data_IF_352916221830
#
_entry.id   IF_352916221830
#
_cell.length_a   1.000
_cell.length_b   1.000
_cell.length_c   1.000
_cell.angle_alpha   90.00
_cell.angle_beta   90.00
_cell.angle_gamma   90.00
#
_symmetry.space_group_name_H-M   'P 1'
#
loop_
_entity.id
_entity.type
_entity.pdbx_description
1 polymer ?
#
# COMPACT_ATOMS: atom_id res chain seq x y z
N UNK A 1 4.78 16.73 15.48
CA UNK A 1 4.12 17.63 14.45
C UNK A 1 2.92 17.69 14.12
N UNK A 2 1.72 18.55 14.77
CA UNK A 2 0.63 18.14 14.29
C UNK A 2 -0.74 19.06 13.12
N UNK A 3 -0.91 18.01 12.39
CA UNK A 3 -2.00 18.88 11.23
C UNK A 3 -3.33 19.57 11.60
N UNK A 4 -3.33 20.89 11.56
CA UNK A 4 -5.03 21.23 11.52
C UNK A 4 -6.16 20.68 10.82
N UNK A 5 -5.55 20.88 9.47
CA UNK A 5 -6.37 20.73 7.82
C UNK A 5 -4.87 19.69 7.13
N UNK A 6 -5.90 18.60 7.25
CA UNK A 6 -4.61 17.71 6.12
C UNK A 6 -5.77 17.12 5.40
N UNK A 7 -5.66 17.02 3.88
CA UNK A 7 -6.40 16.42 2.89
C UNK A 7 -5.84 15.25 1.68
N UNK A 8 -6.67 14.28 1.37
CA UNK A 8 -6.05 13.55 0.35
C UNK A 8 -6.39 14.21 -0.84
N UNK A 9 -5.96 14.04 -1.48
CA UNK A 9 -5.90 14.40 -3.24
C UNK A 9 -7.05 13.92 -3.94
N UNK A 10 -7.08 12.84 -3.50
CA UNK A 10 -8.69 12.09 -4.14
C UNK A 10 -9.17 11.22 -3.03
N UNK A 11 -10.76 10.65 -3.12
CA UNK A 11 -11.31 9.61 -2.10
C UNK A 11 -10.81 8.38 -2.91
N UNK A 12 -10.07 8.43 -3.89
CA UNK A 12 -9.89 7.14 -4.65
C UNK A 12 -8.03 6.64 -5.04
N UNK A 13 -7.49 5.36 -4.27
CA UNK A 13 -6.54 5.18 -3.68
C UNK A 13 -5.49 5.34 -5.11
N UNK A 14 -6.04 4.62 -6.22
CA UNK A 14 -4.97 5.16 -7.53
C UNK A 14 -4.60 6.26 -7.56
N UNK A 15 -5.78 7.21 -7.55
CA UNK A 15 -5.69 8.67 -8.11
C UNK A 15 -5.26 9.25 -7.21
N UNK A 16 -5.20 9.57 -5.72
CA UNK A 16 -4.59 9.67 -4.81
C UNK A 16 -3.18 9.29 -4.81
N UNK A 17 -2.55 8.41 -4.81
CA UNK A 17 -1.22 7.60 -5.13
C UNK A 17 -0.44 8.25 -5.90
N UNK A 18 -1.03 8.45 -7.24
CA UNK A 18 -0.24 8.96 -8.16
C UNK A 18 0.12 10.67 -8.23
N UNK A 19 -1.09 11.30 -7.52
CA UNK A 19 -1.06 12.65 -7.19
C UNK A 19 0.19 12.86 -6.17
N UNK A 20 0.16 11.84 -4.74
CA UNK A 20 1.21 11.72 -3.63
C UNK A 20 2.99 12.05 -4.12
N UNK A 21 2.83 10.90 -5.60
CA UNK A 21 4.31 10.22 -6.05
C UNK A 21 4.71 11.73 -7.16
N UNK A 22 4.02 12.37 -7.83
CA UNK A 22 4.28 13.34 -8.76
C UNK A 22 3.88 15.06 -8.17
N UNK A 23 3.64 14.72 -7.04
CA UNK A 23 3.20 16.28 -6.26
C UNK A 23 2.13 17.41 -6.82
N UNK A 24 1.50 16.80 -7.66
CA UNK A 24 0.75 17.46 -8.71
C UNK A 24 -1.08 17.05 -8.12
N UNK A 25 -1.80 17.56 -8.22
CA UNK A 25 -3.31 17.75 -8.55
C UNK A 25 -3.46 16.35 -9.35
N UNK A 26 -4.90 15.55 -8.71
CA UNK A 26 -5.13 14.32 -9.73
C UNK A 26 -5.70 14.97 -11.25
N UNK A 27 -6.06 16.20 -11.24
CA UNK A 27 -6.29 16.44 -12.63
C UNK A 27 -4.89 16.80 -13.48
N UNK A 28 -4.15 17.24 -12.89
CA UNK A 28 -2.46 17.82 -13.55
C UNK A 28 -2.13 16.43 -14.06
N UNK A 29 -2.17 15.27 -13.23
CA UNK A 29 -1.47 14.04 -13.17
C UNK A 29 -2.01 13.70 -14.51
N UNK A 30 -3.14 13.89 -14.89
CA UNK A 30 -4.25 12.51 -15.40
C UNK A 30 -4.67 11.69 -15.36
N UNK A 31 -5.16 11.61 -13.63
CA UNK A 31 -5.23 10.01 -13.27
C UNK A 31 -6.63 10.97 -12.19
N UNK A 32 -7.60 11.02 -12.82
CA UNK A 32 -8.51 11.55 -11.66
C UNK A 32 -9.77 10.40 -11.26
N UNK A 33 -9.52 9.42 -11.81
CA UNK A 33 -10.34 8.09 -11.12
C UNK A 33 -9.89 7.37 -12.04
N UNK A 34 -10.02 5.63 -11.17
CA UNK A 34 -9.44 4.15 -11.49
C UNK A 34 -9.77 3.77 -12.80
N UNK A 35 -11.28 4.21 -12.90
CA UNK A 35 -11.86 3.83 -14.40
C UNK A 35 -11.01 5.02 -15.26
N UNK A 36 -10.49 6.10 -15.42
CA UNK A 36 -10.11 6.86 -16.53
C UNK A 36 -8.26 5.72 -16.99
N UNK A 37 -7.90 5.26 -15.93
CA UNK A 37 -6.49 4.77 -16.31
C UNK A 37 -6.45 3.29 -16.47
N UNK A 38 -7.60 2.44 -15.58
CA UNK A 38 -7.63 1.14 -15.94
C UNK A 38 -8.89 0.64 -16.49
N UNK A 39 -9.95 1.01 -16.62
CA UNK A 39 -10.98 0.61 -17.30
C UNK A 39 -10.72 0.97 -18.98
N UNK A 40 -11.01 2.74 -19.32
CA UNK A 40 -10.82 3.46 -20.60
C UNK A 40 -9.54 3.33 -20.99
N UNK A 41 -8.60 2.19 -20.53
CA UNK A 41 -6.87 2.89 -20.93
C UNK A 41 -6.74 3.88 -21.36
N UNK A 42 -7.09 5.18 -20.45
CA UNK A 42 -6.29 6.00 -20.86
C UNK A 42 -4.89 6.35 -20.43
N UNK A 43 -3.75 6.47 -21.70
CA UNK A 43 -2.51 6.14 -21.22
C UNK A 43 -2.51 7.46 -20.73
N UNK A 44 -1.96 7.77 -19.14
CA UNK A 44 -1.55 8.56 -18.64
C UNK A 44 0.45 8.40 -18.51
N UNK A 45 0.54 9.31 -19.26
CA UNK A 45 2.26 9.29 -19.75
C UNK A 45 2.68 9.92 -18.13
N UNK A 46 3.27 9.31 -17.08
CA UNK A 46 3.96 8.78 -16.14
C UNK A 46 5.36 9.04 -16.49
N UNK A 47 5.95 8.50 -17.97
CA UNK A 47 7.24 8.75 -17.97
C UNK A 47 8.03 10.40 -18.32
N UNK A 48 6.91 10.87 -18.66
CA UNK A 48 6.89 12.64 -18.97
C UNK A 48 7.15 12.92 -17.35
N UNK A 49 7.26 12.53 -16.34
CA UNK A 49 6.67 13.16 -15.02
C UNK A 49 8.19 12.96 -14.05
N UNK A 50 8.56 14.02 -13.42
CA UNK A 50 9.55 13.16 -12.75
C UNK A 50 8.62 12.81 -11.35
N UNK A 51 8.79 11.72 -10.91
CA UNK A 51 8.36 11.65 -9.17
C UNK A 51 9.35 11.99 -8.33
N UNK A 52 8.51 11.67 -7.06
CA UNK A 52 9.72 12.51 -5.89
C UNK A 52 10.93 11.48 -5.75
N UNK A 53 10.39 10.42 -5.96
CA UNK A 53 12.39 9.79 -5.60
C UNK A 53 13.13 9.83 -6.94
N UNK A 54 12.83 10.62 -7.74
CA UNK A 54 13.45 10.96 -9.23
C UNK A 54 13.94 12.17 -9.01
N UNK A 55 13.01 13.62 -8.33
CA UNK A 55 13.27 14.22 -7.78
C UNK A 55 14.53 14.92 -6.79
N UNK A 56 14.76 13.43 -6.02
CA UNK A 56 15.66 13.58 -4.61
C UNK A 56 16.67 13.11 -5.48
N UNK A 57 17.10 12.08 -6.26
CA UNK A 57 18.00 11.93 -6.92
C UNK A 57 18.54 12.40 -7.80
N UNK A 58 17.85 13.61 -8.72
CA UNK A 58 18.68 14.15 -9.82
C UNK A 58 18.95 15.62 -8.28
N UNK A 59 18.39 15.81 -7.41
CA UNK A 59 19.03 16.86 -6.69
C UNK A 59 20.89 16.83 -6.37
N UNK A 60 21.01 15.84 -6.90
CA UNK A 60 22.24 15.14 -6.40
C UNK A 60 23.10 15.53 -5.19
N UNK A 61 22.16 15.32 -4.19
CA UNK A 61 22.26 15.23 -2.72
C UNK A 61 23.13 13.68 -1.82
N UNK A 62 22.75 12.59 -2.69
CA UNK A 62 23.03 11.22 -2.38
C UNK A 62 21.71 10.57 -2.06
N UNK A 63 20.55 11.08 -1.58
CA UNK A 63 19.37 10.38 -1.74
C UNK A 63 19.31 8.99 -1.68
N UNK A 64 19.32 7.94 -0.98
CA UNK A 64 18.76 6.45 -1.57
C UNK A 64 17.08 6.74 -1.22
N UNK A 65 16.06 6.05 -1.85
CA UNK A 65 15.18 5.94 -1.94
C UNK A 65 14.65 4.35 -1.41
N UNK A 66 13.31 4.08 -0.79
CA UNK A 66 12.62 3.27 -0.63
C UNK A 66 11.29 2.87 -1.11
N UNK A 67 10.65 2.14 -1.61
CA UNK A 67 9.54 2.27 -1.42
C UNK A 67 8.50 0.21 -0.92
N UNK A 68 7.95 0.15 -0.03
CA UNK A 68 7.56 -1.00 0.24
C UNK A 68 5.99 -0.73 0.42
N UNK A 69 5.60 -1.73 -0.24
CA UNK A 69 3.82 -1.72 -0.54
C UNK A 69 3.14 -2.07 -1.19
N UNK A 70 1.67 -1.33 -0.74
CA UNK A 70 0.95 -0.93 -1.92
C UNK A 70 1.31 0.29 -3.44
N UNK A 71 1.14 -0.46 -4.83
CA UNK A 71 1.55 0.47 -5.40
C UNK A 71 -0.03 1.14 -5.86
N UNK A 72 0.43 1.73 -7.25
CA UNK A 72 -0.37 2.23 -8.25
C UNK A 72 -0.57 1.66 -9.19
N UNK A 73 -1.44 0.62 -9.87
CA UNK A 73 -1.78 0.13 -10.71
C UNK A 73 -1.23 1.22 -12.38
N UNK A 74 -1.69 2.01 -12.10
CA UNK A 74 -1.19 2.85 -14.10
C UNK A 74 0.41 3.14 -13.65
N UNK A 75 1.14 3.62 -12.25
CA UNK A 75 2.52 3.72 -12.76
C UNK A 75 3.31 2.42 -13.06
N UNK A 76 2.95 1.31 -13.36
CA UNK A 76 3.45 0.15 -13.04
C UNK A 76 4.83 0.00 -12.13
N UNK A 77 5.71 -0.34 -12.40
CA UNK A 77 6.86 -0.42 -11.10
C UNK A 77 7.59 0.45 -10.42
N UNK A 78 7.64 0.46 -9.12
CA UNK A 78 8.33 2.15 -8.78
C UNK A 78 9.91 2.00 -8.94
N UNK A 79 10.29 1.07 -9.35
CA UNK A 79 11.38 0.38 -9.50
C UNK A 79 12.10 1.32 -10.87
N UNK A 80 11.09 1.74 -11.64
CA UNK A 80 11.02 2.49 -12.75
C UNK A 80 11.10 4.08 -12.77
N UNK A 81 10.73 3.83 -12.00
CA UNK A 81 10.35 5.76 -11.44
C UNK A 81 10.86 6.23 -10.18
N UNK A 82 12.11 5.50 -10.33
CA UNK A 82 13.59 6.22 -9.50
C UNK A 82 13.88 5.84 -8.30
N UNK A 83 13.03 5.01 -8.06
CA UNK A 83 13.28 4.06 -6.18
C UNK A 83 14.62 2.76 -6.40
N UNK A 84 15.15 3.49 -5.69
CA UNK A 84 16.30 1.81 -5.49
C UNK A 84 15.94 0.68 -4.59
N UNK A 85 15.15 0.91 -3.66
CA UNK A 85 15.18 -0.76 -3.14
C UNK A 85 13.54 -0.68 -2.88
N UNK A 86 12.55 -1.55 -3.16
CA UNK A 86 11.58 -1.97 -3.36
C UNK A 86 11.13 -3.56 -3.05
N UNK A 87 9.85 -3.86 -1.94
CA UNK A 87 9.48 -5.04 -1.94
C UNK A 87 8.15 -6.01 -2.62
N UNK A 88 8.61 -5.52 -3.80
CA UNK A 88 7.73 -5.98 -5.21
C UNK A 88 7.55 -7.18 -5.06
N UNK A 89 5.97 -7.83 -5.28
CA UNK A 89 5.57 -9.29 -5.34
C UNK A 89 5.47 -9.49 -6.95
N UNK A 90 6.89 -10.04 -7.84
CA UNK A 90 6.31 -10.15 -9.46
C UNK A 90 5.15 -10.73 -10.08
N UNK A 91 4.14 -11.68 -9.26
CA UNK A 91 3.22 -11.77 -9.45
C UNK A 91 1.93 -10.85 -9.64
N UNK A 92 2.32 -9.96 -8.99
CA UNK A 92 0.64 -9.06 -8.45
C UNK A 92 1.64 -7.76 -8.49
N UNK A 93 1.45 -7.14 -9.40
CA UNK A 93 1.89 -5.79 -10.21
C UNK A 93 1.53 -4.66 -8.91
N UNK A 94 0.39 -4.71 -8.71
CA UNK A 94 -0.30 -3.62 -7.63
C UNK A 94 -0.11 -3.88 -6.20
N UNK A 95 0.89 -4.77 -5.93
CA UNK A 95 1.09 -5.48 -4.68
C UNK A 95 0.09 -6.27 -3.63
N UNK A 96 -1.44 -6.10 -4.53
CA UNK A 96 -2.23 -6.22 -3.31
C UNK A 96 -2.15 -7.53 -3.04
N UNK A 97 -1.40 -8.57 -3.63
CA UNK A 97 -1.55 -9.70 -3.22
C UNK A 97 -2.61 -10.38 -2.47
N UNK A 98 -3.40 -11.12 -3.19
CA UNK A 98 -4.62 -11.39 -2.33
C UNK A 98 -5.59 -10.68 -1.64
N UNK A 99 -6.47 -9.40 -2.03
CA UNK A 99 -6.93 -9.16 -1.42
C UNK A 99 -8.27 -8.87 -2.70
N UNK A 100 -8.15 -9.09 -3.94
CA UNK A 100 -8.91 -8.77 -4.90
C UNK A 100 -9.73 -10.00 -4.85
N UNK A 101 -10.70 -9.98 -4.64
CA UNK A 101 -12.23 -10.61 -4.54
C UNK A 101 -12.19 -11.51 -5.81
N UNK A 102 -11.68 -11.60 -6.73
CA UNK A 102 -11.78 -12.26 -8.22
C UNK A 102 -10.44 -13.50 -8.00
N UNK A 103 -9.67 -13.43 -7.06
CA UNK A 103 -8.64 -14.61 -6.82
C UNK A 103 -8.74 -15.23 -6.07
N UNK A 104 -8.96 -16.96 -6.55
CA UNK A 104 -9.48 -18.25 -5.40
C UNK A 104 -8.50 -17.73 -4.25
N UNK A 105 -8.71 -18.46 -2.80
CA UNK A 105 -8.32 -18.21 -1.82
C UNK A 105 -6.61 -19.23 -1.73
N UNK A 106 -6.73 -20.27 -2.56
CA UNK A 106 -5.85 -21.14 -2.87
C UNK A 106 -4.69 -20.22 -3.87
N UNK A 107 -4.46 -19.45 -4.21
CA UNK A 107 -3.55 -18.60 -5.46
C UNK A 107 -2.89 -17.73 -4.45
N UNK A 108 -3.51 -17.40 -2.77
CA UNK A 108 -3.00 -16.31 -1.75
C UNK A 108 -1.46 -16.49 -1.74
N UNK A 109 -0.65 -15.61 -2.07
CA UNK A 109 0.65 -15.57 -1.77
C UNK A 109 1.27 -14.94 -0.34
N UNK A 110 -0.27 -14.39 0.52
CA UNK A 110 0.46 -14.03 1.43
C UNK A 110 0.00 -14.99 2.72
N UNK A 111 0.82 -14.98 3.60
CA UNK A 111 0.81 -16.44 4.60
C UNK A 111 -0.51 -15.54 5.77
N UNK A 112 -1.43 -16.96 5.99
CA UNK A 112 -2.35 -16.26 6.95
C UNK A 112 -2.50 -15.62 8.07
N UNK A 113 -0.85 -15.67 8.59
CA UNK A 113 -0.10 -15.10 9.82
C UNK A 113 0.34 -13.61 9.86
N UNK A 114 0.58 -13.08 8.43
CA UNK A 114 1.15 -12.02 7.95
C UNK A 114 -0.24 -11.58 6.87
N UNK A 115 -1.48 -10.93 8.01
CA UNK A 115 -2.49 -10.37 7.09
C UNK A 115 -2.45 -8.78 6.27
N UNK A 116 -2.76 -8.84 4.89
CA UNK A 116 -2.37 -7.55 4.39
C UNK A 116 -0.82 -7.05 4.29
N UNK A 117 -0.06 -8.37 4.67
CA UNK A 117 1.39 -7.95 4.96
C UNK A 117 1.85 -6.88 5.61
N UNK A 118 1.33 -7.06 6.71
CA UNK A 118 1.73 -5.70 7.89
C UNK A 118 2.82 -5.85 8.40
N UNK A 119 3.43 -7.38 8.78
CA UNK A 119 4.93 -7.76 9.61
C UNK A 119 5.47 -7.88 8.34
N UNK A 120 5.73 -8.41 7.08
CA UNK A 120 6.48 -7.97 5.96
C UNK A 120 7.34 -6.96 5.54
N UNK A 121 6.37 -5.83 5.67
CA UNK A 121 6.18 -4.63 5.47
C UNK A 121 7.53 -4.18 6.09
N UNK A 122 6.99 -3.93 7.74
CA UNK A 122 7.55 -3.75 8.59
C UNK A 122 8.90 -4.40 8.73
N UNK A 123 9.28 -5.44 8.38
CA UNK A 123 10.36 -6.56 7.97
C UNK A 123 10.94 -5.56 7.07
N UNK A 124 10.80 -5.11 6.23
CA UNK A 124 11.49 -4.57 4.55
C UNK A 124 12.05 -3.32 4.86
N UNK A 125 11.11 -2.85 5.75
CA UNK A 125 11.15 -0.99 6.45
C UNK A 125 12.12 -1.29 7.11
N UNK A 126 12.51 -2.01 7.98
CA UNK A 126 13.20 -1.62 8.70
C UNK A 126 14.86 -2.56 8.35
N UNK A 127 14.57 -3.33 7.81
CA UNK A 127 16.03 -3.32 6.86
C UNK A 127 16.59 -2.41 6.35
N UNK A 128 15.13 -1.71 5.71
CA UNK A 128 16.05 -0.55 4.88
C UNK A 128 16.87 0.67 5.33
N UNK A 129 16.15 1.06 6.86
CA UNK A 129 16.43 1.95 7.75
C UNK A 129 17.53 1.49 8.53
N UNK A 130 17.76 0.33 8.89
CA UNK A 130 18.56 -0.16 9.45
C UNK A 130 19.93 0.02 8.24
N UNK A 131 20.30 -0.41 7.14
CA UNK A 131 20.92 -0.23 6.00
C UNK A 131 21.50 1.65 6.03
N UNK A 132 20.53 2.04 5.96
CA UNK A 132 20.79 3.73 6.11
C UNK A 132 21.25 4.04 7.32
N UNK A 133 21.11 4.14 8.14
CA UNK A 133 21.59 3.97 9.34
C UNK A 133 22.70 3.48 9.59
N UNK A 134 23.76 2.50 8.75
CA UNK A 134 25.11 2.29 8.64
C UNK A 134 25.67 3.54 7.99
N UNK A 135 25.40 3.24 6.44
CA UNK A 135 25.89 4.00 5.60
C UNK A 135 25.68 5.94 5.42
N UNK A 136 25.10 6.28 6.59
CA UNK A 136 24.55 7.23 6.94
C UNK A 136 24.59 8.03 5.45
N UNK A 137 23.80 7.38 4.30
CA UNK A 137 23.14 8.49 3.16
C UNK A 137 21.90 9.01 4.44
N UNK A 138 21.08 10.00 3.15
CA UNK A 138 20.17 10.58 3.34
C UNK A 138 19.34 9.74 2.52
N UNK A 139 18.27 9.49 3.23
CA UNK A 139 17.05 8.53 3.04
C UNK A 139 15.60 8.82 2.94
N UNK A 140 14.88 8.35 2.17
CA UNK A 140 13.33 8.78 1.83
C UNK A 140 12.89 7.77 1.56
N UNK A 141 11.87 7.35 2.43
CA UNK A 141 11.16 6.07 2.72
C UNK A 141 9.93 6.25 2.33
N UNK A 142 8.86 5.48 1.52
CA UNK A 142 7.60 5.16 1.15
C UNK A 142 6.94 4.37 1.89
N UNK A 143 6.26 4.38 3.01
CA UNK A 143 5.67 2.84 3.61
C UNK A 143 4.21 2.86 3.16
N UNK A 144 3.88 2.08 2.27
CA UNK A 144 2.24 1.96 1.42
C UNK A 144 1.62 1.09 2.00
N UNK A 145 0.67 0.71 3.39
CA UNK A 145 -0.09 -0.06 3.86
C UNK A 145 -1.21 -0.43 2.85
N UNK A 146 -1.58 -2.00 2.54
CA UNK A 146 -2.58 -2.51 2.29
C UNK A 146 -3.68 -2.54 3.19
N UNK A 147 -3.86 -2.77 4.52
CA UNK A 147 -4.65 -2.55 5.21
C UNK A 147 -5.09 -0.97 4.92
N UNK A 148 -6.55 -0.97 4.96
CA UNK A 148 -7.78 -0.99 4.86
C UNK A 148 -8.59 -1.92 4.06
N UNK A 149 -7.66 -2.13 2.67
CA UNK A 149 -8.53 -2.10 1.18
C UNK A 149 -9.26 -3.54 1.57
N UNK A 150 -9.92 -3.56 1.18
CA UNK A 150 -10.70 -4.80 0.35
C UNK A 150 -10.03 -6.00 0.01
N UNK A 151 -10.19 -7.26 0.15
CA UNK A 151 -10.84 -8.13 1.69
C UNK A 151 -10.06 -7.42 2.74
N UNK A 152 -10.98 -7.33 4.01
CA UNK A 152 -10.46 -6.83 5.35
C UNK A 152 -10.09 -8.50 6.01
N UNK A 153 -8.29 -8.46 6.17
CA UNK A 153 -7.77 -9.87 6.94
C UNK A 153 -7.01 -9.07 8.25
N UNK A 154 -7.28 -9.76 8.92
CA UNK A 154 -6.75 -9.62 10.21
C UNK A 154 -6.22 -11.26 11.15
N UNK A 155 -5.64 -10.71 11.66
CA UNK A 155 -5.13 -12.22 12.78
C UNK A 155 -6.52 -12.62 13.16
N UNK A 156 -6.79 -14.25 13.28
CA UNK A 156 -7.92 -14.70 14.15
C UNK A 156 -7.80 -14.18 15.68
N UNK A 157 -6.66 -14.30 15.98
CA UNK A 157 -6.93 -13.56 17.83
C UNK A 157 -7.01 -12.28 17.51
N UNK A 158 -6.55 -11.52 16.71
CA UNK A 158 -6.71 -10.13 16.99
C UNK A 158 -7.92 -10.18 16.56
N UNK A 159 -9.08 -10.57 15.61
CA UNK A 159 -10.12 -10.19 15.35
C UNK A 159 -11.11 -11.19 16.41
N UNK A 160 -11.09 -12.59 17.10
CA UNK A 160 -11.40 -12.72 18.41
C UNK A 160 -11.70 -11.40 19.66
N UNK A 161 -10.64 -11.31 19.78
CA UNK A 161 -10.70 -9.72 20.92
C UNK A 161 -11.00 -8.98 21.03
N UNK A 162 -11.37 -8.06 19.11
CA UNK A 162 -12.10 -7.19 19.04
C UNK A 162 -13.78 -7.16 18.59
N UNK A 163 -14.67 -8.49 18.45
CA UNK A 163 -15.59 -9.19 18.72
C UNK A 163 -15.87 -9.24 19.82
N UNK A 164 -14.94 -9.51 20.95
CA UNK A 164 -15.48 -9.51 22.11
C UNK A 164 -15.67 -8.43 22.63
N UNK A 165 -14.95 -7.62 22.46
CA UNK A 165 -14.53 -5.97 22.95
C UNK A 165 -16.36 -5.34 22.21
N UNK A 166 -16.65 -5.64 21.33
CA UNK A 166 -18.07 -5.16 20.50
C UNK A 166 -19.54 -5.74 21.53
N UNK A 167 -18.89 -7.35 21.50
CA UNK A 167 -20.19 -7.78 21.79
C UNK A 167 -20.66 -7.70 23.40
N UNK A 168 -19.67 -7.10 24.04
CA UNK A 168 -19.88 -6.70 25.62
C UNK A 168 -19.99 -5.01 25.88
N UNK A 169 -19.52 -4.10 24.68
CA UNK A 169 -20.34 -2.98 24.29
C UNK A 169 -21.38 -3.28 24.08
N UNK A 170 -22.01 -3.73 23.14
CA UNK A 170 -22.99 -3.32 22.55
C UNK A 170 -24.80 -4.76 23.77
N UNK A 171 -23.65 -4.90 24.62
CA UNK A 171 -24.90 -6.30 25.07
C UNK A 171 -24.91 -7.39 24.31
N UNK A 172 -24.45 -7.51 23.62
CA UNK A 172 -24.79 -8.91 22.56
C UNK A 172 -24.53 -10.09 23.51
N UNK A 173 -25.13 -11.04 23.93
CA UNK A 173 -25.06 -12.28 24.33
C UNK A 173 -25.30 -13.08 23.18
N UNK A 174 -25.37 -12.93 22.17
CA UNK A 174 -25.17 -13.77 21.73
C UNK A 174 -23.53 -14.34 21.38
N UNK A 175 -23.94 -16.24 21.11
CA UNK A 175 -22.46 -16.79 20.50
C UNK A 175 -21.93 -15.94 19.36
N UNK A 176 -20.98 -14.92 19.69
CA UNK A 176 -20.69 -14.57 18.00
C UNK A 176 -20.04 -15.46 17.22
N UNK A 177 -20.79 -15.72 15.80
CA UNK A 177 -20.72 -16.50 14.89
C UNK A 177 -19.15 -17.38 15.00
N UNK A 178 -19.41 -18.71 14.95
CA UNK A 178 -17.99 -19.17 15.10
C UNK A 178 -17.51 -18.68 13.43
N UNK A 179 -16.48 -17.56 13.53
CA UNK A 179 -15.81 -17.21 12.33
C UNK A 179 -14.98 -17.81 11.19
N UNK A 180 -14.53 -19.32 11.84
CA UNK A 180 -13.97 -20.18 10.91
C UNK A 180 -14.98 -20.74 10.08
N UNK A 181 -16.05 -20.60 10.07
CA UNK A 181 -17.20 -20.93 8.90
C UNK A 181 -16.98 -19.76 8.21
N UNK A 182 -16.74 -18.69 8.26
CA UNK A 182 -16.33 -17.66 7.28
C UNK A 182 -15.17 -17.19 6.79
N UNK A 183 -14.33 -18.37 7.15
CA UNK A 183 -13.26 -17.96 6.43
C UNK A 183 -13.37 -18.92 5.29
N UNK A 184 -12.90 -18.31 3.80
CA UNK A 184 -12.64 -19.08 2.80
C UNK A 184 -11.60 -19.17 2.55
N UNK A 185 -11.22 -20.81 3.19
CA UNK A 185 -9.76 -21.63 3.31
C UNK A 185 -10.71 -23.13 3.44
#
# INVERSE_FOLDING_TARGET
MRFSNAYCPSPVCTSSRASIQFGMTTARVGCVSIHDVVMNKKQVDFEKKLSLAEMLKESGKGYVSGFFGKGCTPLGWFKDHGYDETDFIHKHPNGNGHGDWWEPAEKTLIPLDDPKRVFSLAKSSNAFLEKRAKDKKPFFLTISHYALHVRNMSLKTTRRKYLDIVAEREGIEEKIPDISKFDPN
#
